data_IF_640981080914
#
_entry.id   IF_640981080914
#
_cell.length_a   1.000
_cell.length_b   1.000
_cell.length_c   1.000
_cell.angle_alpha   90.00
_cell.angle_beta   90.00
_cell.angle_gamma   90.00
#
_symmetry.space_group_name_H-M   'P 1'
#
loop_
_entity.id
_entity.type
_entity.pdbx_description
1 polymer ?
#
# COMPACT_ATOMS: atom_id res chain seq x y z
N UNK A 1 50.45 -34.11 9.01
CA UNK A 1 49.88 -34.54 9.44
C UNK A 1 48.74 -33.91 9.33
N UNK A 2 48.16 -34.46 8.17
CA UNK A 2 46.63 -35.55 7.34
C UNK A 2 46.12 -35.83 8.75
N UNK A 3 44.58 -35.30 8.35
CA UNK A 3 43.42 -36.28 7.54
C UNK A 3 42.40 -35.41 7.56
N UNK A 4 41.96 -34.88 6.22
CA UNK A 4 40.76 -36.20 5.42
C UNK A 4 39.35 -36.72 6.48
N UNK A 5 38.40 -36.41 5.53
CA UNK A 5 37.26 -36.75 6.24
C UNK A 5 35.85 -36.09 5.77
N UNK A 6 35.40 -36.65 4.72
CA UNK A 6 34.65 -36.81 3.88
C UNK A 6 33.30 -36.10 4.13
N UNK A 7 32.74 -36.44 2.46
CA UNK A 7 31.62 -35.94 2.03
C UNK A 7 30.10 -36.99 2.19
N UNK A 8 29.30 -36.91 2.15
CA UNK A 8 27.94 -37.93 2.05
C UNK A 8 27.17 -37.41 1.04
N UNK A 9 27.29 -38.08 -0.09
CA UNK A 9 26.54 -38.35 -1.65
C UNK A 9 25.03 -38.42 -1.09
N UNK A 10 24.23 -37.65 -1.60
CA UNK A 10 23.19 -38.52 -3.14
C UNK A 10 22.43 -39.42 -2.21
N UNK A 11 21.07 -39.50 -2.10
CA UNK A 11 19.91 -39.74 -2.84
C UNK A 11 18.86 -39.34 -3.58
N UNK A 12 18.78 -39.27 -4.86
CA UNK A 12 17.72 -39.41 -5.84
C UNK A 12 16.58 -40.28 -5.50
N UNK A 13 15.29 -40.21 -4.97
CA UNK A 13 13.87 -40.93 -5.18
C UNK A 13 12.92 -40.27 -6.52
N UNK A 14 13.38 -40.73 -7.31
CA UNK A 14 12.09 -40.78 -8.74
C UNK A 14 11.33 -41.36 -8.24
N UNK A 15 9.26 -41.04 -8.10
CA UNK A 15 8.44 -41.68 -8.04
C UNK A 15 7.74 -40.90 -9.02
N UNK A 16 7.64 -42.09 -9.91
CA UNK A 16 6.45 -41.68 -11.59
C UNK A 16 5.27 -42.53 -11.18
N UNK A 17 4.04 -41.84 -10.66
CA UNK A 17 2.69 -42.18 -10.97
C UNK A 17 1.85 -41.37 -11.86
N UNK A 18 1.53 -41.70 -12.82
CA UNK A 18 0.72 -41.99 -14.16
C UNK A 18 -0.99 -42.02 -14.03
N UNK A 19 -1.94 -41.63 -14.48
CA UNK A 19 -3.41 -41.86 -15.30
C UNK A 19 -4.09 -40.97 -13.97
N UNK A 20 -5.25 -40.69 -14.53
CA UNK A 20 -6.28 -40.93 -15.49
C UNK A 20 -7.13 -40.25 -15.65
N UNK A 21 -7.61 -40.05 -16.90
CA UNK A 21 -8.54 -39.01 -17.86
C UNK A 21 -10.20 -39.64 -17.30
N UNK A 22 -10.75 -38.44 -17.41
CA UNK A 22 -12.26 -38.42 -17.24
C UNK A 22 -12.96 -37.93 -18.16
N UNK A 23 -13.80 -38.09 -19.04
CA UNK A 23 -14.53 -37.82 -19.55
C UNK A 23 -16.09 -37.55 -19.68
N UNK A 24 -16.99 -36.43 -19.52
CA UNK A 24 -18.45 -36.60 -19.16
C UNK A 24 -18.73 -34.95 -19.77
N UNK A 25 -18.78 -34.61 -20.82
CA UNK A 25 -20.34 -34.66 -21.22
C UNK A 25 -21.31 -33.69 -21.11
N UNK A 26 -21.82 -33.14 -22.54
CA UNK A 26 -22.57 -31.93 -22.38
C UNK A 26 -24.20 -32.28 -22.00
N UNK A 27 -25.00 -31.03 -21.53
CA UNK A 27 -26.10 -31.03 -22.13
C UNK A 27 -26.79 -29.67 -21.94
N UNK A 28 -26.99 -29.63 -23.06
CA UNK A 28 -27.99 -28.24 -23.69
C UNK A 28 -28.97 -27.87 -23.33
N UNK A 29 -29.38 -27.10 -22.72
CA UNK A 29 -31.22 -27.06 -23.16
C UNK A 29 -31.84 -25.78 -23.70
N UNK A 30 -32.63 -25.79 -24.91
CA UNK A 30 -32.63 -24.94 -25.26
C UNK A 30 -34.24 -24.09 -24.47
N UNK A 31 -34.72 -23.01 -24.32
CA UNK A 31 -35.38 -22.33 -24.37
C UNK A 31 -35.82 -21.28 -25.45
N UNK A 32 -37.57 -21.58 -25.49
CA UNK A 32 -37.81 -20.85 -26.39
C UNK A 32 -38.24 -19.23 -26.51
N UNK A 33 -38.83 -18.61 -27.51
CA UNK A 33 -39.42 -17.32 -27.27
C UNK A 33 -40.42 -17.54 -27.65
N UNK A 34 -41.54 -16.82 -26.64
CA UNK A 34 -42.69 -16.20 -26.47
C UNK A 34 -43.41 -15.03 -27.35
N UNK A 35 -43.89 -15.49 -28.02
CA UNK A 35 -44.40 -13.79 -28.71
C UNK A 35 -45.72 -13.56 -28.05
N UNK A 36 -46.33 -12.06 -28.09
CA UNK A 36 -46.74 -10.89 -27.59
C UNK A 36 -48.17 -11.12 -27.68
N UNK A 37 -48.87 -10.65 -26.74
CA UNK A 37 -50.46 -10.96 -26.89
C UNK A 37 -51.33 -9.49 -27.12
N UNK A 38 -52.16 -8.64 -27.51
CA UNK A 38 -52.76 -7.83 -27.31
C UNK A 38 -53.26 -6.41 -26.73
N UNK A 39 -53.45 -5.42 -27.48
CA UNK A 39 -53.19 -4.24 -26.82
C UNK A 39 -55.07 -3.93 -25.97
N UNK A 40 -54.49 -3.08 -24.97
CA UNK A 40 -55.76 -2.58 -24.20
C UNK A 40 -56.15 -1.07 -24.46
N UNK A 41 -56.39 -0.52 -24.75
CA UNK A 41 -56.90 1.09 -24.40
C UNK A 41 -57.18 1.51 -23.36
N UNK A 42 -56.89 2.50 -22.74
CA UNK A 42 -57.34 3.21 -21.46
C UNK A 42 -56.47 4.44 -21.27
N UNK A 43 -57.15 5.47 -21.72
CA UNK A 43 -57.05 6.74 -21.30
C UNK A 43 -56.39 7.74 -20.47
N UNK A 44 -55.92 8.47 -20.55
CA UNK A 44 -54.75 9.94 -20.23
C UNK A 44 -55.93 10.34 -19.15
N UNK A 45 -54.77 10.38 -18.26
CA UNK A 45 -54.57 11.32 -16.72
C UNK A 45 -53.82 12.25 -16.44
N UNK A 46 -53.15 13.64 -16.37
CA UNK A 46 -51.97 14.43 -16.55
C UNK A 46 -51.88 14.25 -14.82
N UNK A 47 -51.00 13.59 -14.26
CA UNK A 47 -50.74 14.13 -13.18
C UNK A 47 -49.31 14.94 -12.98
N UNK A 48 -49.38 15.39 -11.99
CA UNK A 48 -48.86 16.83 -12.20
C UNK A 48 -47.07 16.49 -11.46
N UNK A 49 -46.24 17.36 -12.48
CA UNK A 49 -44.59 17.33 -12.18
C UNK A 49 -44.45 17.91 -11.16
N UNK A 50 -44.33 16.94 -9.57
CA UNK A 50 -43.67 17.41 -8.74
C UNK A 50 -42.09 17.58 -9.06
N UNK A 51 -41.76 18.58 -9.45
CA UNK A 51 -40.45 18.72 -9.54
C UNK A 51 -39.67 18.18 -7.99
N UNK A 52 -39.38 16.98 -8.33
CA UNK A 52 -38.15 16.97 -6.96
C UNK A 52 -37.14 17.91 -7.06
N UNK A 53 -37.01 18.78 -6.51
CA UNK A 53 -35.42 19.28 -6.12
C UNK A 53 -34.54 18.83 -5.40
N UNK A 54 -33.94 17.89 -6.81
CA UNK A 54 -32.25 17.37 -6.31
C UNK A 54 -31.64 18.19 -5.85
N UNK A 55 -31.77 18.82 -4.24
CA UNK A 55 -30.17 19.27 -3.98
C UNK A 55 -28.96 18.76 -3.55
N UNK A 56 -28.14 19.16 -3.81
CA UNK A 56 -26.51 18.42 -3.83
C UNK A 56 -26.73 17.44 -2.69
N UNK A 57 -27.01 16.41 -2.89
CA UNK A 57 -26.16 15.19 -1.85
C UNK A 57 -25.41 15.78 -0.81
N UNK A 58 -25.32 15.98 0.38
CA UNK A 58 -24.29 16.04 1.24
C UNK A 58 -23.21 15.11 0.70
N UNK A 59 -22.36 15.45 0.42
CA UNK A 59 -20.75 14.69 0.09
C UNK A 59 -20.27 14.03 1.24
N UNK A 60 -20.72 12.55 1.08
CA UNK A 60 -20.21 11.64 2.84
C UNK A 60 -19.29 12.13 2.87
N UNK A 61 -18.83 12.82 4.33
CA UNK A 61 -17.17 13.04 4.69
C UNK A 61 -16.80 11.83 4.95
N UNK A 62 -15.50 11.83 3.79
CA UNK A 62 -14.94 10.51 4.71
C UNK A 62 -14.69 9.93 5.79
N UNK A 63 -15.27 8.96 5.32
CA UNK A 63 -15.03 8.12 7.38
C UNK A 63 -13.41 8.08 7.48
N UNK A 64 -12.80 8.54 8.67
CA UNK A 64 -11.70 8.77 8.84
C UNK A 64 -11.44 7.58 9.88
N UNK A 65 -10.78 6.53 9.24
CA UNK A 65 -10.62 5.37 10.03
C UNK A 65 -8.88 5.48 10.79
N UNK A 66 -9.55 5.19 12.37
CA UNK A 66 -8.01 5.28 13.10
C UNK A 66 -7.05 4.50 12.74
N UNK A 67 -5.78 4.80 12.46
CA UNK A 67 -4.72 3.87 11.60
C UNK A 67 -4.25 2.75 12.45
N UNK A 68 -3.89 1.88 11.87
CA UNK A 68 -4.03 0.96 13.31
C UNK A 68 -2.29 1.06 12.97
N UNK A 69 -1.92 0.29 14.45
CA UNK A 69 -0.18 0.90 14.92
C UNK A 69 -0.02 -0.17 14.56
N UNK A 70 1.59 -0.42 13.92
CA UNK A 70 2.69 -1.41 14.12
C UNK A 70 3.83 -0.79 14.66
N UNK A 71 4.97 -1.60 15.15
CA UNK A 71 6.42 -1.50 15.91
C UNK A 71 7.19 -0.59 14.66
N UNK A 72 7.94 0.62 15.16
CA UNK A 72 8.93 0.93 14.24
C UNK A 72 9.85 0.27 13.47
N UNK A 73 10.35 -0.86 14.01
CA UNK A 73 11.14 -1.85 13.93
C UNK A 73 12.61 -1.15 14.50
N UNK A 74 13.89 -1.98 14.28
CA UNK A 74 14.80 -1.57 14.70
C UNK A 74 15.49 -0.41 14.08
N UNK A 75 15.46 0.24 13.03
CA UNK A 75 15.52 0.92 12.23
C UNK A 75 15.28 2.64 12.16
N UNK A 76 14.53 2.47 13.29
CA UNK A 76 14.01 4.22 13.87
C UNK A 76 14.78 4.96 14.13
N UNK A 77 15.39 5.88 13.89
CA UNK A 77 16.55 7.22 14.15
C UNK A 77 15.33 8.49 14.47
N UNK A 78 15.32 8.89 15.50
CA UNK A 78 14.71 10.17 16.04
C UNK A 78 16.06 11.45 15.76
N UNK A 79 15.97 11.81 14.12
CA UNK A 79 16.58 12.63 13.93
C UNK A 79 16.49 14.17 14.20
N UNK A 80 14.77 14.47 13.92
CA UNK A 80 13.88 15.63 13.93
C UNK A 80 14.62 16.30 12.73
N UNK A 81 15.14 15.94 11.54
CA UNK A 81 15.58 16.15 10.43
C UNK A 81 14.73 17.07 9.42
N UNK A 82 13.99 17.81 9.50
CA UNK A 82 12.88 18.50 8.40
C UNK A 82 13.40 19.08 7.44
N UNK A 83 12.84 18.20 6.40
CA UNK A 83 13.27 17.93 5.19
C UNK A 83 11.81 16.85 4.21
N UNK A 84 11.58 17.97 2.91
CA UNK A 84 10.75 17.23 2.19
C UNK A 84 11.27 16.10 1.32
N UNK A 85 12.37 16.46 0.48
CA UNK A 85 13.16 15.52 -0.35
C UNK A 85 13.77 14.58 1.07
N UNK A 86 13.94 13.55 0.78
CA UNK A 86 14.88 12.50 1.34
C UNK A 86 15.43 11.59 1.08
N UNK A 87 15.30 11.53 -0.50
CA UNK A 87 16.44 10.86 -1.08
C UNK A 87 18.10 10.99 -1.42
N UNK A 88 18.46 12.12 -0.86
CA UNK A 88 19.78 12.09 -0.46
C UNK A 88 20.85 12.15 -1.80
N UNK A 89 20.07 11.67 -3.13
CA UNK A 89 20.72 11.32 -4.35
C UNK A 89 20.88 9.73 -4.59
N UNK A 90 20.05 8.75 -3.36
CA UNK A 90 20.12 7.61 -3.38
C UNK A 90 18.95 7.37 -4.51
N UNK A 91 19.97 6.42 -5.98
CA UNK A 91 19.06 6.76 -7.09
C UNK A 91 17.83 5.20 -6.81
N UNK A 92 16.85 6.14 -7.25
CA UNK A 92 15.69 4.68 -7.82
C UNK A 92 14.40 5.58 -8.62
N UNK A 93 13.40 3.95 -8.45
CA UNK A 93 12.02 5.20 -8.78
C UNK A 93 11.40 6.12 -8.30
N UNK A 94 11.22 7.04 -8.57
CA UNK A 94 10.90 8.70 -7.97
C UNK A 94 9.27 8.04 -6.83
N UNK A 95 8.98 8.51 -6.16
CA UNK A 95 8.07 8.44 -5.34
C UNK A 95 7.30 9.60 -4.01
N UNK A 96 6.11 10.10 -5.19
CA UNK A 96 5.37 11.25 -3.98
C UNK A 96 4.84 10.86 -2.94
N UNK A 97 5.04 11.09 -1.99
CA UNK A 97 3.86 11.14 -0.77
C UNK A 97 2.86 11.87 -0.44
N UNK A 98 2.24 12.22 -0.36
CA UNK A 98 1.07 13.22 0.28
C UNK A 98 -0.01 13.20 1.55
N UNK A 99 0.27 13.44 2.69
CA UNK A 99 -0.16 12.83 3.94
C UNK A 99 -1.20 14.03 4.26
N UNK A 100 -2.24 13.59 4.93
CA UNK A 100 -2.79 14.00 5.67
C UNK A 100 -3.58 13.91 7.09
N UNK A 101 -2.78 14.03 8.08
CA UNK A 101 -2.77 13.95 9.50
C UNK A 101 -4.75 14.21 10.18
N UNK A 102 -5.15 13.71 10.68
CA UNK A 102 -6.73 13.73 11.00
C UNK A 102 -6.77 13.14 12.46
N UNK A 103 -7.37 13.74 12.94
CA UNK A 103 -7.39 13.57 14.67
C UNK A 103 -9.22 12.46 14.32
N UNK A 104 -8.91 11.40 14.41
CA UNK A 104 -10.13 10.55 14.03
C UNK A 104 -11.29 11.04 15.42
N UNK A 105 -11.13 10.59 16.63
CA UNK A 105 -11.99 10.91 17.82
C UNK A 105 -12.42 12.01 17.93
N UNK A 106 -11.86 13.03 16.80
CA UNK A 106 -12.43 14.38 16.98
C UNK A 106 -13.21 14.97 15.41
N UNK A 107 -13.63 13.68 14.72
CA UNK A 107 -14.72 14.08 13.44
C UNK A 107 -13.70 14.55 12.37
N UNK A 108 -12.47 13.86 12.12
CA UNK A 108 -11.77 13.94 11.54
C UNK A 108 -10.73 15.69 11.35
N UNK A 109 -10.91 16.10 12.12
CA UNK A 109 -10.08 17.36 12.20
C UNK A 109 -8.84 17.40 12.24
N UNK A 110 -8.53 18.26 10.85
CA UNK A 110 -6.86 18.36 10.83
C UNK A 110 -5.85 18.56 11.53
N UNK A 111 -5.17 17.74 11.56
CA UNK A 111 -4.06 18.16 13.03
C UNK A 111 -2.99 19.10 12.25
N UNK A 112 -2.80 20.25 12.95
CA UNK A 112 -1.43 21.09 12.59
C UNK A 112 -0.55 20.61 13.34
N UNK A 113 0.80 21.01 13.04
CA UNK A 113 2.23 21.22 13.87
C UNK A 113 2.71 19.21 14.18
N UNK A 114 1.81 18.67 13.49
CA UNK A 114 2.33 17.24 14.09
C UNK A 114 3.90 16.94 13.43
N UNK A 115 4.43 17.05 13.91
CA UNK A 115 6.27 16.08 13.25
C UNK A 115 5.52 14.60 12.58
N UNK A 116 5.68 14.21 11.12
CA UNK A 116 5.69 13.52 10.32
C UNK A 116 6.92 12.68 10.16
N UNK A 117 8.08 11.39 10.62
CA UNK A 117 9.30 10.97 10.15
C UNK A 117 8.86 10.20 9.59
N UNK A 118 9.20 9.86 7.86
CA UNK A 118 8.82 8.43 7.30
C UNK A 118 10.43 8.11 6.95
N UNK A 119 10.65 6.86 7.07
CA UNK A 119 11.87 6.04 7.18
C UNK A 119 11.49 4.67 6.10
N UNK A 120 12.39 4.51 4.88
CA UNK A 120 12.39 3.46 4.39
C UNK A 120 13.96 2.71 3.65
N UNK A 121 13.91 1.73 3.38
CA UNK A 121 15.42 1.05 3.06
C UNK A 121 15.37 1.60 1.58
N UNK A 122 16.98 1.95 0.82
CA UNK A 122 17.34 1.69 -0.42
C UNK A 122 16.63 0.55 -1.26
N UNK A 123 16.99 0.65 -2.55
CA UNK A 123 16.93 -0.21 -3.54
C UNK A 123 17.70 -1.41 -3.31
N UNK A 124 18.75 -1.02 -2.47
CA UNK A 124 19.21 -2.54 -2.10
C UNK A 124 19.36 -3.21 -0.68
N UNK A 125 18.14 -2.60 -0.15
CA UNK A 125 17.53 -3.16 1.23
C UNK A 125 18.26 -2.91 2.04
N UNK A 126 19.36 -1.65 2.27
CA UNK A 126 19.68 -1.40 3.25
C UNK A 126 18.78 -0.05 3.67
N UNK A 127 18.72 0.17 5.09
CA UNK A 127 18.45 1.55 6.04
C UNK A 127 19.79 2.41 6.51
N UNK A 128 19.41 3.23 6.19
CA UNK A 128 20.73 4.48 6.42
C UNK A 128 20.80 4.58 8.08
N UNK A 129 22.25 4.12 8.42
CA UNK A 129 22.78 4.12 9.37
C UNK A 129 24.21 4.89 10.07
N UNK A 130 24.98 4.91 11.00
CA UNK A 130 25.93 4.86 11.19
C UNK A 130 26.67 6.40 10.80
N UNK A 131 25.58 7.60 10.61
CA UNK A 131 25.79 8.77 10.61
C UNK A 131 25.20 9.49 9.12
N UNK A 132 24.78 8.14 8.30
CA UNK A 132 23.73 8.41 7.21
C UNK A 132 22.57 8.56 7.64
N UNK A 133 22.06 9.23 6.62
CA UNK A 133 20.33 9.99 6.88
C UNK A 133 19.68 9.84 5.93
N UNK A 134 19.68 9.35 4.69
CA UNK A 134 19.25 8.70 3.11
C UNK A 134 18.11 8.69 3.42
N UNK A 135 17.08 8.56 2.89
CA UNK A 135 15.60 8.22 2.41
C UNK A 135 15.00 8.45 4.24
N UNK A 136 15.05 9.20 5.12
CA UNK A 136 14.88 9.22 6.19
C UNK A 136 14.64 10.90 6.18
N UNK A 137 13.49 11.58 6.67
CA UNK A 137 12.97 12.85 7.02
C UNK A 137 11.84 13.11 7.48
N UNK A 138 11.88 14.34 8.26
CA UNK A 138 10.30 14.74 9.29
C UNK A 138 9.93 15.99 8.77
N UNK A 139 8.72 15.99 8.53
CA UNK A 139 8.09 16.75 7.88
C UNK A 139 6.75 17.46 8.64
N UNK A 140 6.65 18.84 9.20
CA UNK A 140 5.84 19.17 9.89
C UNK A 140 4.44 19.54 9.30
N UNK A 141 3.09 19.35 9.61
CA UNK A 141 2.06 19.35 9.25
C UNK A 141 1.81 20.98 9.15
N UNK A 142 1.09 21.46 7.70
CA UNK A 142 0.51 22.95 7.58
C UNK A 142 -0.98 22.63 8.73
N UNK A 143 -1.77 24.11 8.64
CA UNK A 143 -2.88 24.17 9.07
C UNK A 143 -3.94 23.28 8.84
N UNK A 144 -3.61 22.33 7.77
CA UNK A 144 -4.90 21.38 7.01
C UNK A 144 -4.36 20.06 7.29
N UNK A 145 -3.13 19.98 8.28
CA UNK A 145 -3.02 18.70 8.30
C UNK A 145 -1.80 18.12 7.35
N UNK A 146 -1.32 18.95 6.55
CA UNK A 146 -1.03 17.83 5.14
C UNK A 146 0.37 17.98 5.25
N UNK A 147 1.50 16.97 4.96
CA UNK A 147 2.71 17.16 4.75
C UNK A 147 2.77 16.69 3.39
N UNK A 148 4.26 16.58 2.87
CA UNK A 148 4.80 15.67 1.63
C UNK A 148 6.06 15.24 1.51
N UNK A 149 6.05 14.08 1.25
CA UNK A 149 7.55 13.49 1.03
C UNK A 149 7.90 13.19 -0.78
N UNK A 150 8.66 13.47 -0.79
CA UNK A 150 9.50 13.04 -1.93
C UNK A 150 10.70 11.96 -1.76
N UNK A 151 10.74 10.98 -2.48
CA UNK A 151 11.17 9.86 -2.28
C UNK A 151 11.66 9.00 -3.18
N UNK A 152 11.79 7.87 -3.39
CA UNK A 152 11.73 6.41 -4.26
C UNK A 152 10.95 5.29 -3.67
N UNK A 153 10.42 4.88 -4.56
CA UNK A 153 10.21 3.20 -4.34
C UNK A 153 11.24 2.19 -3.51
N UNK A 154 10.42 1.73 -2.27
CA UNK A 154 11.65 1.32 -1.51
C UNK A 154 12.17 0.02 -2.13
N UNK A 155 13.52 -0.66 -1.75
CA UNK A 155 13.53 -2.17 -1.71
C UNK A 155 13.08 -2.85 -1.11
N UNK A 156 13.86 -4.47 -1.04
CA UNK A 156 13.67 -5.23 -0.31
C UNK A 156 14.76 -5.51 0.91
N UNK A 157 13.95 -6.14 2.03
CA UNK A 157 14.97 -7.46 3.02
C UNK A 157 14.47 -8.19 3.40
N UNK A 158 15.28 -9.37 3.75
CA UNK A 158 14.71 -11.10 3.77
C UNK A 158 13.95 -10.97 4.98
N UNK A 159 12.58 -11.42 4.83
CA UNK A 159 11.31 -11.70 5.85
C UNK A 159 10.47 -11.06 5.93
N UNK A 160 10.32 -9.67 5.39
CA UNK A 160 9.37 -8.76 5.09
C UNK A 160 8.94 -7.85 3.55
N UNK A 161 7.71 -7.78 3.28
CA UNK A 161 7.42 -6.76 2.45
C UNK A 161 7.93 -5.67 2.39
N UNK A 162 8.08 -5.01 0.74
CA UNK A 162 8.57 -3.92 1.20
C UNK A 162 7.48 -2.48 1.31
N UNK A 163 8.13 -1.86 2.28
CA UNK A 163 7.09 -0.68 3.14
C UNK A 163 7.84 0.71 3.25
N UNK A 164 7.29 2.04 3.63
CA UNK A 164 7.72 2.91 4.12
C UNK A 164 7.27 2.69 5.61
N UNK A 165 8.06 2.72 6.49
CA UNK A 165 7.51 3.24 7.83
C UNK A 165 7.62 4.81 8.03
N UNK A 166 6.65 5.15 8.86
CA UNK A 166 6.04 6.18 9.27
C UNK A 166 5.66 6.48 11.13
N UNK A 167 6.27 7.85 11.88
CA UNK A 167 5.42 7.86 12.85
C UNK A 167 5.19 9.28 12.72
N UNK A 168 3.76 9.41 13.84
CA UNK A 168 3.04 10.80 13.64
C UNK A 168 2.88 11.28 15.09
N UNK A 169 3.80 12.27 15.30
CA UNK A 169 3.58 12.83 16.91
C UNK A 169 3.27 14.25 16.88
N UNK A 170 1.56 14.39 17.37
CA UNK A 170 0.93 15.66 17.07
C UNK A 170 1.39 16.15 17.88
N UNK A 171 2.23 15.82 19.44
CA UNK A 171 2.42 16.63 20.62
C UNK A 171 4.18 15.16 21.30
N UNK A 172 4.33 16.07 22.23
CA UNK A 172 5.92 15.14 22.98
C UNK A 172 4.97 14.26 24.06
N UNK A 173 3.97 13.65 23.95
CA UNK A 173 3.52 12.75 24.85
C UNK A 173 2.50 11.37 23.99
N UNK A 174 2.42 12.00 22.83
CA UNK A 174 1.63 11.07 22.10
C UNK A 174 2.31 10.87 20.51
N UNK A 175 1.86 9.67 20.12
CA UNK A 175 2.72 8.87 18.72
C UNK A 175 2.16 7.82 18.42
N UNK A 176 1.94 7.90 16.85
CA UNK A 176 0.99 6.59 15.91
C UNK A 176 2.26 6.22 15.29
N UNK A 177 2.74 5.03 15.29
CA UNK A 177 3.53 4.28 14.30
C UNK A 177 2.97 3.38 13.40
N UNK A 178 3.30 3.06 12.12
CA UNK A 178 2.94 2.22 11.47
C UNK A 178 3.94 1.76 10.16
N UNK A 179 3.15 1.13 9.00
CA UNK A 179 3.50 0.97 7.63
C UNK A 179 2.66 1.35 6.36
N UNK A 180 3.50 2.18 5.75
CA UNK A 180 2.80 1.77 4.60
C UNK A 180 3.24 0.50 3.52
N UNK A 181 2.19 -0.22 2.58
CA UNK A 181 2.12 -1.31 2.37
C UNK A 181 2.25 -0.96 0.56
N UNK A 182 2.66 -1.46 -0.76
CA UNK A 182 2.15 -1.55 -1.85
C UNK A 182 1.56 -2.37 -2.44
N UNK A 183 1.24 -2.08 -3.82
CA UNK A 183 0.20 -3.25 -4.55
C UNK A 183 1.22 -4.05 -5.27
N UNK A 184 0.88 -5.78 -5.27
CA UNK A 184 2.38 -6.13 -5.77
C UNK A 184 2.14 -5.89 -7.19
N UNK A 185 1.55 -5.39 -8.05
CA UNK A 185 1.55 -5.27 -9.45
C UNK A 185 2.14 -4.03 -9.35
N UNK A 186 2.50 -2.81 -9.07
CA UNK A 186 3.53 -1.95 -8.94
C UNK A 186 4.63 -2.28 -8.69
N UNK A 187 4.94 -3.28 -7.65
CA UNK A 187 6.35 -3.62 -6.70
C UNK A 187 6.62 -4.55 -7.99
N UNK A 188 6.15 -5.62 -8.89
CA UNK A 188 6.65 -6.45 -9.65
C UNK A 188 7.18 -5.20 -10.94
N UNK A 189 6.58 -3.93 -11.96
CA UNK A 189 6.85 -3.00 -12.48
C UNK A 189 7.95 -2.36 -12.31
N UNK A 190 7.97 -1.98 -11.00
CA UNK A 190 9.22 -1.24 -10.47
C UNK A 190 10.16 -1.91 -10.20
N UNK A 191 10.52 -3.29 -9.82
CA UNK A 191 11.77 -3.88 -9.58
C UNK A 191 12.25 -4.89 -10.81
N UNK A 192 11.35 -4.60 -12.27
CA UNK A 192 11.94 -5.28 -13.36
C UNK A 192 13.43 -4.24 -13.68
N UNK A 193 13.18 -2.80 -13.20
CA UNK A 193 14.03 -1.90 -13.47
C UNK A 193 15.37 -1.80 -12.98
N UNK A 194 16.39 -0.82 -13.25
CA UNK A 194 17.51 -0.52 -12.49
C UNK A 194 16.50 0.97 -11.68
N UNK A 195 17.73 0.78 -10.42
CA UNK A 195 18.72 -0.26 -10.01
C UNK A 195 18.07 -1.49 -9.47
N UNK A 196 16.97 -1.82 -8.93
CA UNK A 196 15.96 -2.92 -8.68
C UNK A 196 16.18 -4.08 -8.80
N UNK A 197 16.03 -3.89 -10.18
CA UNK A 197 16.22 -5.34 -11.25
C UNK A 197 17.75 -5.67 -11.09
N UNK A 198 19.06 -5.35 -10.29
CA UNK A 198 19.91 -6.07 -10.12
C UNK A 198 20.03 -7.01 -9.16
N UNK A 199 19.11 -7.26 -8.09
CA UNK A 199 18.77 -8.47 -7.15
C UNK A 199 17.91 -9.07 -7.94
N UNK A 200 17.88 -10.07 -6.73
CA UNK A 200 16.68 -11.29 -7.34
C UNK A 200 15.07 -10.80 -6.76
N UNK A 201 14.11 -11.00 -7.31
CA UNK A 201 12.96 -10.58 -7.13
C UNK A 201 12.83 -11.11 -5.38
N UNK A 202 11.97 -10.37 -5.02
CA UNK A 202 11.69 -10.18 -3.42
C UNK A 202 10.52 -11.84 -3.24
N UNK A 203 10.98 -12.20 -1.95
CA UNK A 203 10.47 -13.61 -1.67
C UNK A 203 9.43 -13.38 -0.90
N UNK A 204 9.31 -12.62 -0.41
CA UNK A 204 8.06 -12.18 0.46
C UNK A 204 7.30 -11.44 0.30
N UNK A 205 6.09 -11.84 -0.48
CA UNK A 205 5.29 -10.91 -0.88
C UNK A 205 4.28 -10.49 0.26
N UNK A 206 3.39 -9.70 0.34
CA UNK A 206 1.93 -8.61 1.07
C UNK A 206 1.85 -9.72 2.11
N UNK A 207 1.05 -10.79 1.10
CA UNK A 207 0.38 -11.85 2.15
C UNK A 207 1.07 -12.61 3.32
N UNK A 208 2.33 -12.78 2.90
CA UNK A 208 3.25 -13.44 3.99
C UNK A 208 3.80 -12.75 4.94
N UNK A 209 3.37 -11.29 4.83
CA UNK A 209 4.11 -10.29 6.13
C UNK A 209 3.00 -10.74 6.84
N UNK A 210 3.49 -10.74 8.07
CA UNK A 210 2.39 -10.35 9.51
C UNK A 210 2.04 -9.09 9.95
N UNK A 211 2.90 -8.10 9.76
CA UNK A 211 2.67 -6.56 9.52
C UNK A 211 1.37 -6.49 8.67
N UNK A 212 1.82 -6.70 7.62
CA UNK A 212 0.70 -6.59 6.26
C UNK A 212 -0.68 -7.66 6.78
N UNK A 213 -0.75 -8.26 7.19
CA UNK A 213 -1.70 -9.33 7.61
C UNK A 213 -2.30 -8.56 8.92
N UNK A 214 -1.78 -8.03 9.65
CA UNK A 214 -2.31 -7.31 10.64
C UNK A 214 -3.04 -6.26 10.42
N UNK A 215 -2.28 -5.41 10.03
CA UNK A 215 -2.75 -3.63 9.41
C UNK A 215 -2.60 -3.20 8.25
N UNK A 216 -1.53 -4.21 7.27
CA UNK A 216 -1.15 -3.21 5.93
C UNK A 216 -2.60 -3.32 4.84
N UNK A 217 -3.53 -4.14 4.95
CA UNK A 217 -4.58 -3.93 4.15
C UNK A 217 -5.19 -2.53 3.92
N UNK A 218 -5.26 -2.12 5.12
CA UNK A 218 -5.77 -0.73 5.21
C UNK A 218 -4.81 0.43 5.30
N UNK A 219 -3.53 -0.28 5.27
CA UNK A 219 -2.55 1.27 4.91
C UNK A 219 -1.74 0.68 3.70
N UNK A 220 -2.40 0.12 2.92
CA UNK A 220 -1.95 0.08 1.51
C UNK A 220 -2.07 0.87 0.50
N UNK A 221 -0.72 2.03 0.52
CA UNK A 221 -1.13 2.94 -0.65
C UNK A 221 -1.50 2.32 -2.05
N UNK A 222 -2.22 3.80 -2.53
CA UNK A 222 -3.25 3.33 -4.25
C UNK A 222 -1.92 4.70 -4.63
N UNK A 223 -1.61 4.14 -5.50
CA UNK A 223 -0.18 4.76 -6.25
C UNK A 223 -0.58 5.35 -7.92
N UNK A 224 -0.60 6.40 -8.29
CA UNK A 224 -0.64 6.88 -9.79
C UNK A 224 0.20 7.16 -10.82
N UNK A 225 0.61 6.48 -11.54
CA UNK A 225 1.50 7.14 -12.32
C UNK A 225 1.68 8.76 -12.57
N UNK A 226 2.98 9.41 -12.05
CA UNK A 226 3.84 10.49 -12.45
C UNK A 226 4.73 10.86 -13.21
N UNK A 227 4.63 11.62 -14.09
CA UNK A 227 5.83 11.58 -15.18
C UNK A 227 7.07 10.71 -15.40
N UNK A 228 7.60 10.69 -14.23
CA UNK A 228 8.86 9.96 -13.76
C UNK A 228 9.05 8.94 -12.99
N UNK A 229 7.67 8.67 -12.34
CA UNK A 229 8.14 7.70 -11.05
C UNK A 229 6.21 7.53 -10.89
N UNK A 230 5.65 7.49 -9.51
CA UNK A 230 4.51 7.94 -8.56
C UNK A 230 4.43 8.64 -7.65
N UNK A 231 3.01 8.45 -7.23
CA UNK A 231 2.38 9.09 -6.60
C UNK A 231 1.63 8.63 -5.59
N UNK A 232 1.18 9.07 -4.36
CA UNK A 232 -0.01 8.63 -3.63
C UNK A 232 -0.46 9.81 -2.35
N UNK A 233 -1.44 9.33 -2.38
CA UNK A 233 -1.81 10.67 -1.46
C UNK A 233 -2.65 9.39 -0.05
N UNK A 234 -2.75 9.55 1.14
CA UNK A 234 -3.15 9.09 2.10
C UNK A 234 -3.36 10.00 3.65
N UNK A 235 -4.34 9.53 4.35
CA UNK A 235 -5.13 9.92 5.17
C UNK A 235 -4.88 9.24 6.55
N UNK A 236 -3.72 9.67 7.50
CA UNK A 236 -3.38 9.11 8.85
C UNK A 236 -4.50 9.50 9.67
N UNK A 237 -5.40 8.62 10.27
CA UNK A 237 -6.07 8.85 11.74
C UNK A 237 -5.57 8.42 12.91
N UNK A 238 -5.13 9.94 13.62
CA UNK A 238 -4.29 9.62 15.15
C UNK A 238 -5.46 9.28 15.81
N UNK A 239 -5.38 8.53 17.24
CA UNK A 239 -6.40 9.35 18.40
C UNK A 239 -6.67 10.11 19.02
#
# INVERSE_FOLDING_TARGET
>A
MTENGSRPTSRRTLLLAAGSAGVAALAAACSRPQAPGPAGDASARPAGLSAASDGPSPAATPACVLTLESGAGPYYLDLDRVRSDITEGVGGVPFRLDLTVVRASAGCRPVADAAVDLWHADPAGAYSADGDTFLRGTQVTDAAGRCTFRTIVPGWYAGLAPHFHFKVRPDSRSETTSQFFFPEELLVAVYARPPYSRRRAPEHPNARDDRYRAAGAATTLAPRPEANGYRAAYTVGIG
#
